data_IF_684828318381
#
_entry.id   IF_684828318381
#
_cell.length_a   1.000
_cell.length_b   1.000
_cell.length_c   1.000
_cell.angle_alpha   90.00
_cell.angle_beta   90.00
_cell.angle_gamma   90.00
#
_symmetry.space_group_name_H-M   'P 1'
#
loop_
_entity.id
_entity.type
_entity.pdbx_description
1 polymer ?
#
# COMPACT_ATOMS: atom_id res chain seq x y z
N UNK A 1 -74.21 -40.13 10.29
CA UNK A 1 -73.59 -40.63 8.55
C UNK A 1 -72.23 -41.11 8.84
N UNK A 2 -71.51 -42.19 9.34
CA UNK A 2 -71.71 -42.95 8.79
C UNK A 2 -70.47 -43.28 7.56
N UNK A 3 -69.37 -44.25 7.45
CA UNK A 3 -69.02 -45.08 7.78
C UNK A 3 -67.51 -45.30 8.12
N UNK A 4 -66.75 -45.49 9.14
CA UNK A 4 -65.71 -46.71 9.38
C UNK A 4 -65.40 -47.54 8.00
N UNK A 5 -64.04 -47.65 8.10
CA UNK A 5 -63.39 -48.45 7.74
C UNK A 5 -61.96 -48.87 7.88
N UNK A 6 -61.83 -50.09 9.01
CA UNK A 6 -60.89 -50.53 9.52
C UNK A 6 -59.83 -50.77 8.73
N UNK A 7 -58.45 -51.42 9.59
CA UNK A 7 -57.38 -50.94 8.58
C UNK A 7 -56.22 -51.55 9.74
N UNK A 8 -56.24 -52.40 10.86
CA UNK A 8 -54.97 -53.25 11.62
C UNK A 8 -54.57 -54.29 10.41
N UNK A 9 -52.81 -53.90 10.36
CA UNK A 9 -52.45 -55.06 10.17
C UNK A 9 -51.08 -55.26 11.34
N UNK A 10 -51.04 -56.12 12.17
CA UNK A 10 -50.18 -56.18 13.29
C UNK A 10 -48.80 -57.09 12.38
N UNK A 11 -47.53 -56.41 12.79
CA UNK A 11 -46.58 -57.07 12.24
C UNK A 11 -45.75 -56.77 13.22
N UNK A 12 -45.13 -57.69 14.41
CA UNK A 12 -44.46 -58.04 15.52
C UNK A 12 -43.07 -58.41 14.72
N UNK A 13 -41.95 -57.98 15.37
CA UNK A 13 -40.90 -58.06 14.67
C UNK A 13 -39.99 -57.65 15.74
N UNK A 14 -39.09 -58.13 16.64
CA UNK A 14 -38.07 -57.59 17.87
C UNK A 14 -36.76 -57.63 17.10
N UNK A 15 -36.49 -56.72 18.04
CA UNK A 15 -35.03 -56.52 17.88
C UNK A 15 -33.62 -57.00 17.10
N UNK A 16 -32.86 -55.96 16.22
CA UNK A 16 -31.43 -55.88 17.14
C UNK A 16 -30.96 -54.78 16.69
N UNK A 17 -29.58 -54.31 17.80
CA UNK A 17 -28.75 -53.20 17.42
C UNK A 17 -28.74 -52.47 16.11
N UNK A 18 -28.26 -50.71 16.79
CA UNK A 18 -27.94 -49.67 16.41
C UNK A 18 -26.31 -49.74 16.20
N UNK A 19 -26.33 -49.83 15.03
CA UNK A 19 -24.83 -49.43 14.47
C UNK A 19 -25.11 -47.99 13.95
N UNK A 20 -25.22 -47.03 14.75
CA UNK A 20 -25.10 -45.84 14.69
C UNK A 20 -23.42 -45.94 14.82
N UNK A 21 -23.09 -46.25 13.56
CA UNK A 21 -21.62 -45.61 12.89
C UNK A 21 -21.45 -44.31 13.53
N UNK A 22 -20.63 -44.11 14.45
CA UNK A 22 -20.04 -42.92 14.81
C UNK A 22 -19.10 -42.93 13.47
N UNK A 23 -19.25 -41.97 12.94
CA UNK A 23 -18.30 -41.51 11.96
C UNK A 23 -18.05 -40.36 13.13
N UNK A 24 -16.54 -41.10 13.24
CA UNK A 24 -15.26 -40.16 14.22
C UNK A 24 -14.90 -39.03 13.22
N UNK A 25 -15.33 -38.12 13.21
CA UNK A 25 -15.00 -36.62 12.50
C UNK A 25 -13.86 -36.59 13.08
N UNK A 26 -12.67 -37.04 12.43
CA UNK A 26 -11.51 -37.04 12.92
C UNK A 26 -11.19 -35.60 12.73
N UNK A 27 -11.44 -34.61 14.17
CA UNK A 27 -11.20 -33.28 14.79
C UNK A 27 -9.64 -32.78 14.86
N UNK A 28 -8.85 -33.17 13.44
CA UNK A 28 -7.79 -32.98 13.28
C UNK A 28 -7.15 -31.74 12.42
N UNK A 29 -7.99 -32.13 11.04
CA UNK A 29 -7.87 -31.77 9.43
C UNK A 29 -8.59 -30.73 9.58
N UNK A 30 -9.10 -29.81 9.88
CA UNK A 30 -10.09 -28.78 9.87
C UNK A 30 -9.37 -27.25 10.08
N UNK A 31 -8.47 -27.68 11.64
CA UNK A 31 -7.78 -26.46 12.00
C UNK A 31 -6.57 -26.24 10.70
N UNK A 32 -6.21 -27.33 9.99
CA UNK A 32 -4.64 -27.49 9.44
C UNK A 32 -5.41 -26.25 7.88
N UNK A 33 -6.49 -27.02 7.33
CA UNK A 33 -6.95 -26.30 6.22
C UNK A 33 -7.27 -24.84 6.10
N UNK A 34 -7.58 -24.28 7.48
CA UNK A 34 -8.26 -22.87 7.28
C UNK A 34 -6.85 -22.11 7.51
N UNK A 35 -5.36 -22.97 8.05
CA UNK A 35 -4.27 -21.86 8.11
C UNK A 35 -3.71 -21.45 7.27
N UNK A 36 -4.00 -22.87 5.98
CA UNK A 36 -3.27 -23.13 4.79
C UNK A 36 -3.42 -22.05 4.06
N UNK A 37 -5.12 -21.43 3.91
CA UNK A 37 -6.31 -20.67 3.24
C UNK A 37 -5.35 -19.37 3.81
N UNK A 38 -5.44 -19.11 5.11
CA UNK A 38 -5.42 -18.05 5.30
C UNK A 38 -3.67 -17.50 5.23
N UNK A 39 -2.76 -18.02 4.72
CA UNK A 39 -1.08 -18.10 4.57
C UNK A 39 -1.56 -17.71 2.99
N UNK A 40 -2.09 -18.39 2.37
CA UNK A 40 -2.34 -17.99 0.80
C UNK A 40 -2.67 -16.72 0.54
N UNK A 41 -3.79 -16.30 1.08
CA UNK A 41 -4.32 -15.19 1.36
C UNK A 41 -3.65 -14.03 0.94
N UNK A 42 -2.85 -14.05 2.53
CA UNK A 42 -2.03 -13.42 3.30
C UNK A 42 -0.75 -12.82 2.31
N UNK A 43 -0.19 -14.11 1.56
CA UNK A 43 0.78 -13.83 0.57
C UNK A 43 0.40 -13.15 -0.52
N UNK A 44 -1.05 -13.57 -1.13
CA UNK A 44 -1.46 -12.94 -2.05
C UNK A 44 -2.17 -11.28 -2.09
N UNK A 45 -2.19 -10.96 -0.77
CA UNK A 45 -2.58 -9.35 -0.48
C UNK A 45 -1.19 -8.96 -0.16
N UNK A 46 0.10 -9.70 0.32
CA UNK A 46 1.72 -8.91 0.40
C UNK A 46 1.67 -8.58 -1.42
N UNK A 47 2.08 -9.34 -2.56
CA UNK A 47 2.32 -9.32 -3.68
C UNK A 47 1.08 -7.96 -4.55
N UNK A 48 0.12 -8.05 -4.36
CA UNK A 48 -0.89 -7.04 -4.53
C UNK A 48 -0.21 -5.36 -4.07
N UNK A 49 0.24 -5.55 -2.66
CA UNK A 49 0.41 -4.79 -2.18
C UNK A 49 1.92 -3.82 -2.56
N UNK A 50 2.39 -5.19 -2.68
CA UNK A 50 3.95 -4.79 -3.40
C UNK A 50 4.09 -4.59 -4.80
N UNK A 51 3.12 -5.22 -5.53
CA UNK A 51 2.50 -4.47 -6.90
C UNK A 51 2.24 -2.98 -7.05
N UNK A 52 1.47 -2.63 -6.08
CA UNK A 52 0.91 -1.09 -6.07
C UNK A 52 1.64 -0.45 -5.58
N UNK A 53 2.78 -0.25 -4.46
CA UNK A 53 3.47 0.57 -4.44
C UNK A 53 5.15 0.14 -4.62
N UNK A 54 5.70 -1.09 -4.37
CA UNK A 54 6.81 -1.27 -4.71
C UNK A 54 7.02 -1.58 -6.27
N UNK A 55 5.80 -1.55 -7.45
CA UNK A 55 6.59 -1.62 -8.60
C UNK A 55 6.41 -3.65 -8.97
N UNK A 56 6.68 -4.34 -8.23
CA UNK A 56 5.81 -5.20 -8.77
C UNK A 56 5.49 -5.86 -9.43
N UNK A 57 5.31 -7.01 -10.29
CA UNK A 57 4.82 -7.36 -11.45
C UNK A 57 3.13 -8.16 -10.81
N UNK A 58 1.89 -7.84 -11.56
CA UNK A 58 0.07 -7.98 -11.23
C UNK A 58 0.46 -9.19 -10.94
N UNK A 59 -0.33 -9.51 -9.56
CA UNK A 59 -0.72 -11.08 -9.24
C UNK A 59 -1.49 -11.53 -10.25
N UNK A 60 -1.66 -12.84 -10.01
CA UNK A 60 -2.42 -13.71 -11.13
C UNK A 60 -3.90 -13.67 -10.98
N UNK A 61 -4.94 -13.21 -11.59
CA UNK A 61 -6.15 -12.67 -11.65
C UNK A 61 -6.08 -11.19 -11.78
N UNK A 62 -5.21 -10.48 -11.56
CA UNK A 62 -5.29 -8.88 -11.62
C UNK A 62 -4.73 -7.94 -12.98
N UNK A 63 -5.95 -7.52 -13.53
CA UNK A 63 -5.54 -6.85 -14.18
C UNK A 63 -4.46 -5.50 -14.29
N UNK A 64 -3.69 -6.08 -14.99
CA UNK A 64 -2.14 -4.86 -14.87
C UNK A 64 -2.19 -3.42 -15.35
N UNK A 65 -3.49 -3.07 -16.39
CA UNK A 65 -3.62 -1.93 -16.37
C UNK A 65 -4.04 -1.08 -15.53
N UNK A 66 -5.61 -1.97 -15.04
CA UNK A 66 -5.98 -1.17 -13.63
C UNK A 66 -5.37 -1.14 -12.58
N UNK A 67 -3.96 -1.92 -12.65
CA UNK A 67 -3.19 -1.39 -11.40
C UNK A 67 -1.93 -0.47 -11.68
N UNK A 68 -1.90 -0.75 -12.75
CA UNK A 68 -1.00 0.59 -12.98
C UNK A 68 -1.61 2.22 -12.85
N UNK A 69 -2.77 2.08 -13.47
CA UNK A 69 -3.91 3.48 -12.71
C UNK A 69 -3.45 3.79 -11.29
N UNK A 70 -3.86 2.53 -10.81
CA UNK A 70 -4.04 2.74 -9.09
C UNK A 70 -3.07 2.74 -8.22
N UNK A 71 -1.36 2.74 -9.28
CA UNK A 71 0.06 3.38 -8.32
C UNK A 71 0.02 4.31 -8.96
N UNK A 72 -0.44 4.74 -9.64
CA UNK A 72 -0.52 6.32 -10.65
C UNK A 72 -0.62 6.91 -9.65
N UNK A 73 -2.33 6.94 -9.27
CA UNK A 73 -3.28 7.44 -8.02
C UNK A 73 -2.41 7.42 -6.62
N UNK A 74 -1.82 6.50 -6.37
CA UNK A 74 -1.24 6.64 -4.82
C UNK A 74 -0.10 7.50 -5.25
N UNK A 75 1.18 7.21 -6.31
CA UNK A 75 2.23 8.49 -6.23
C UNK A 75 1.46 9.74 -6.60
N UNK A 76 0.24 10.05 -7.02
CA UNK A 76 0.20 11.36 -6.85
C UNK A 76 -0.32 11.89 -6.07
N UNK A 77 -0.85 11.34 -4.80
CA UNK A 77 -1.28 11.37 -3.08
C UNK A 77 0.07 11.79 -2.89
N UNK A 78 0.82 10.49 -2.73
CA UNK A 78 2.23 10.70 -1.96
C UNK A 78 2.61 11.89 -1.97
N UNK A 79 3.22 12.76 -3.29
CA UNK A 79 3.49 13.72 -4.25
C UNK A 79 2.60 15.03 -3.13
N UNK A 80 1.27 14.66 -3.47
CA UNK A 80 0.79 15.86 -3.12
C UNK A 80 0.88 15.92 -0.84
N UNK A 81 1.02 15.01 -0.84
CA UNK A 81 1.36 14.85 0.89
C UNK A 81 2.82 15.50 1.13
N UNK A 82 3.59 15.31 0.45
CA UNK A 82 5.46 15.47 0.27
C UNK A 82 5.41 16.80 0.03
N UNK A 83 4.60 17.12 -1.21
CA UNK A 83 4.57 18.97 -1.35
C UNK A 83 3.88 19.58 -0.33
N UNK A 84 2.80 19.49 0.61
CA UNK A 84 2.62 20.03 2.07
C UNK A 84 3.41 20.06 3.13
N UNK A 85 4.28 18.50 3.13
CA UNK A 85 5.18 18.40 4.14
C UNK A 85 6.68 19.54 3.96
N UNK A 86 6.64 19.60 2.72
CA UNK A 86 7.93 20.16 1.76
C UNK A 86 7.98 21.21 0.57
N UNK A 87 6.92 22.29 1.10
CA UNK A 87 6.69 23.07 0.13
C UNK A 87 7.27 24.11 -0.37
N UNK A 88 8.96 23.86 0.02
CA UNK A 88 9.84 24.41 -0.91
C UNK A 88 10.69 23.74 -2.16
N UNK A 89 10.12 22.64 -2.28
CA UNK A 89 10.53 21.21 -3.27
C UNK A 89 9.87 21.72 -4.67
N UNK A 90 8.38 21.95 -4.19
CA UNK A 90 7.82 22.17 -5.82
C UNK A 90 8.51 23.95 -6.25
N UNK A 91 8.52 24.44 -5.12
CA UNK A 91 8.58 26.39 -5.43
C UNK A 91 10.39 26.02 -5.78
N UNK A 92 11.05 25.41 -5.63
CA UNK A 92 12.76 24.71 -6.12
C UNK A 92 12.71 24.56 -7.53
N UNK A 93 12.30 23.40 -7.56
CA UNK A 93 12.26 22.82 -9.36
C UNK A 93 11.00 23.10 -9.90
N UNK A 94 10.45 24.00 -9.41
CA UNK A 94 8.59 23.97 -10.34
C UNK A 94 7.67 23.28 -9.80
N UNK A 95 6.79 23.18 -10.36
CA UNK A 95 5.40 22.30 -9.90
C UNK A 95 5.52 21.03 -10.95
N UNK A 96 5.55 21.31 -12.21
CA UNK A 96 5.15 20.49 -13.20
C UNK A 96 6.65 19.25 -12.91
N UNK A 97 7.74 19.65 -13.01
CA UNK A 97 9.18 19.47 -12.88
C UNK A 97 9.24 18.40 -11.94
N UNK A 98 8.69 18.96 -10.54
CA UNK A 98 8.62 18.07 -9.08
C UNK A 98 7.52 16.99 -9.63
N UNK A 99 6.69 16.90 -9.71
CA UNK A 99 5.45 15.82 -10.26
C UNK A 99 6.38 14.73 -11.17
N UNK A 100 6.41 15.36 -12.41
CA UNK A 100 7.55 14.19 -13.12
C UNK A 100 8.75 13.49 -12.64
N UNK A 101 9.75 14.01 -11.81
CA UNK A 101 10.83 13.34 -10.79
C UNK A 101 9.82 12.59 -9.64
N UNK A 102 9.32 13.57 -9.10
CA UNK A 102 8.83 12.23 -7.91
C UNK A 102 7.81 11.09 -8.82
N UNK A 103 6.86 11.34 -9.70
CA UNK A 103 6.37 10.15 -10.75
C UNK A 103 7.64 9.03 -10.45
N UNK A 104 8.65 9.16 -11.35
CA UNK A 104 9.81 8.32 -11.34
C UNK A 104 10.35 7.98 -10.57
N UNK A 105 10.82 9.00 -9.34
CA UNK A 105 11.61 8.26 -7.91
C UNK A 105 10.69 6.82 -7.31
N UNK A 106 9.00 7.34 -7.20
CA UNK A 106 8.22 6.72 -6.37
C UNK A 106 8.11 5.39 -6.93
N UNK A 107 8.61 5.43 -8.17
CA UNK A 107 8.09 3.74 -8.97
C UNK A 107 9.23 2.59 -8.30
N UNK A 108 10.26 3.41 -8.41
CA UNK A 108 11.38 2.70 -7.95
C UNK A 108 11.95 2.34 -6.36
N UNK A 109 11.15 3.54 -5.98
CA UNK A 109 11.73 3.47 -4.16
C UNK A 109 10.12 3.64 -3.47
N UNK A 110 9.90 2.49 -2.63
CA UNK A 110 8.96 2.02 -1.44
C UNK A 110 9.16 3.44 -0.10
N UNK A 111 8.20 3.73 0.36
CA UNK A 111 8.46 4.69 1.23
C UNK A 111 8.31 4.18 2.75
N UNK A 112 9.55 4.31 3.47
CA UNK A 112 9.83 2.92 4.76
C UNK A 112 9.97 4.31 5.79
N UNK A 113 9.98 5.58 5.80
CA UNK A 113 10.59 6.56 6.89
C UNK A 113 9.23 7.52 7.18
N UNK A 114 7.75 7.43 6.28
CA UNK A 114 7.08 8.68 6.30
C UNK A 114 7.54 9.79 5.45
N UNK A 115 6.40 10.71 5.47
CA UNK A 115 6.74 11.54 4.52
C UNK A 115 8.05 13.12 4.82
N UNK A 116 7.99 13.28 5.74
CA UNK A 116 9.12 14.03 5.90
C UNK A 116 10.83 13.02 5.22
N UNK A 117 11.08 11.87 5.33
CA UNK A 117 12.28 11.23 5.22
C UNK A 117 12.09 11.07 3.37
N UNK A 118 11.14 10.75 3.15
CA UNK A 118 10.79 10.64 1.76
C UNK A 118 11.01 11.71 1.37
N UNK A 119 10.59 13.05 1.81
CA UNK A 119 11.15 14.19 0.96
C UNK A 119 12.53 14.38 0.92
N UNK A 120 13.45 13.96 2.04
CA UNK A 120 14.79 14.11 1.78
C UNK A 120 14.80 12.66 1.08
N UNK A 121 15.40 11.94 1.20
CA UNK A 121 14.93 11.13 0.06
C UNK A 121 15.24 11.07 -1.07
N UNK A 122 14.03 11.67 -1.49
CA UNK A 122 13.61 12.22 -3.00
C UNK A 122 14.91 13.19 -3.48
N UNK A 123 14.83 14.19 -2.60
CA UNK A 123 15.84 15.20 -2.84
C UNK A 123 17.07 15.11 -3.04
N UNK A 124 17.44 13.82 -1.93
CA UNK A 124 18.80 12.77 -2.40
C UNK A 124 19.46 12.93 -3.76
N UNK A 125 17.96 11.50 -4.10
CA UNK A 125 18.03 10.79 -5.44
C UNK A 125 17.68 12.07 -6.49
N UNK A 126 17.36 13.37 -6.47
CA UNK A 126 17.56 14.08 -7.76
C UNK A 126 18.48 14.34 -7.81
N UNK A 127 19.23 15.24 -6.72
CA UNK A 127 20.64 15.49 -7.00
C UNK A 127 21.62 14.53 -6.97
N UNK A 128 21.56 13.31 -6.94
CA UNK A 128 22.19 11.74 -7.34
C UNK A 128 22.32 12.20 -9.34
N UNK A 129 21.24 11.79 -9.08
CA UNK A 129 20.75 12.28 -10.97
C UNK A 129 21.11 13.03 -11.62
N UNK A 130 21.47 14.36 -10.67
CA UNK A 130 21.52 15.28 -11.42
C UNK A 130 19.99 15.99 -12.36
N UNK A 131 18.99 15.59 -12.10
CA UNK A 131 17.79 16.03 -12.91
C UNK A 131 16.75 16.92 -12.52
N UNK A 132 17.34 18.10 -11.87
CA UNK A 132 17.22 19.01 -10.85
C UNK A 132 16.92 20.39 -12.33
N UNK A 133 17.26 19.69 -13.34
CA UNK A 133 17.17 21.03 -14.78
C UNK A 133 18.43 22.05 -13.83
N UNK A 134 18.32 23.31 -13.95
CA UNK A 134 19.03 23.99 -13.60
C UNK A 134 20.21 24.23 -12.54
N UNK A 135 21.00 24.92 -13.04
CA UNK A 135 22.13 25.24 -12.17
C UNK A 135 21.79 25.72 -10.57
N UNK A 136 20.95 26.67 -10.62
CA UNK A 136 20.09 27.69 -9.67
C UNK A 136 19.08 26.36 -8.85
N UNK A 137 18.58 25.56 -9.54
CA UNK A 137 17.39 24.71 -8.66
C UNK A 137 18.02 23.65 -7.98
N UNK A 138 19.70 23.04 -8.67
CA UNK A 138 20.63 21.92 -7.76
C UNK A 138 20.79 22.86 -6.90
N UNK A 139 21.63 24.26 -6.36
CA UNK A 139 22.31 24.42 -5.80
C UNK A 139 21.41 24.77 -4.59
N UNK A 140 20.12 25.58 -4.94
CA UNK A 140 18.93 25.76 -3.96
C UNK A 140 18.45 24.11 -3.12
N UNK A 141 18.48 23.23 -4.19
CA UNK A 141 18.21 22.02 -3.73
C UNK A 141 18.83 21.06 -2.86
N UNK A 142 20.22 21.70 -2.89
CA UNK A 142 21.14 20.76 -2.05
C UNK A 142 21.62 21.95 -0.97
N UNK A 143 21.26 23.37 -0.42
CA UNK A 143 20.76 23.83 0.49
C UNK A 143 19.88 23.49 1.48
N UNK A 144 18.84 23.37 0.58
CA UNK A 144 17.63 22.86 1.52
C UNK A 144 17.54 21.37 1.95
N UNK A 145 18.46 20.43 1.26
CA UNK A 145 18.57 19.26 1.63
C UNK A 145 19.51 19.27 2.83
N UNK A 146 20.95 19.89 2.74
CA UNK A 146 21.69 19.99 3.69
C UNK A 146 21.08 20.57 4.96
N UNK A 147 19.99 21.33 5.32
CA UNK A 147 19.50 21.82 6.15
C UNK A 147 18.80 21.23 7.08
N UNK A 148 18.48 20.18 6.35
CA UNK A 148 17.36 19.07 6.82
C UNK A 148 17.77 17.72 7.35
N UNK A 149 19.26 17.55 6.72
CA UNK A 149 19.26 16.14 6.56
C UNK A 149 20.28 15.73 7.84
N UNK A 150 21.45 17.14 8.59
CA UNK A 150 22.08 16.58 9.25
C UNK A 150 21.92 17.09 10.60
N UNK A 151 22.35 16.26 12.04
CA UNK A 151 22.12 16.75 13.45
C UNK A 151 22.33 18.45 13.74
N UNK A 152 22.57 18.86 12.76
CA UNK A 152 22.74 20.43 13.09
C UNK A 152 22.27 21.22 12.35
N UNK A 153 21.76 22.12 12.32
CA UNK A 153 20.78 23.40 11.35
C UNK A 153 21.96 24.16 10.90
N UNK A 154 22.08 24.38 9.63
CA UNK A 154 22.94 25.22 9.44
C UNK A 154 22.31 26.84 9.44
N UNK A 155 23.79 27.16 9.57
CA UNK A 155 23.18 28.97 9.79
C UNK A 155 22.81 29.04 9.24
N UNK A 156 21.41 29.98 8.90
CA UNK A 156 20.75 30.12 7.71
C UNK A 156 18.88 29.44 7.45
N UNK A 157 18.50 29.86 8.59
CA UNK A 157 16.82 29.09 8.17
C UNK A 157 16.22 30.42 7.25
N UNK A 158 16.69 31.36 5.83
CA UNK A 158 16.10 32.05 5.25
C UNK A 158 15.04 31.58 4.21
N UNK A 159 15.51 29.68 4.24
CA UNK A 159 13.95 29.58 2.87
C UNK A 159 12.49 29.15 3.47
N UNK A 160 12.56 28.93 4.76
CA UNK A 160 11.54 29.13 5.29
C UNK A 160 11.03 31.02 5.33
N UNK A 161 11.79 31.92 5.77
CA UNK A 161 11.63 32.91 6.21
C UNK A 161 10.97 33.58 4.28
N UNK A 162 11.58 33.06 3.27
CA UNK A 162 11.15 33.39 2.13
C UNK A 162 9.48 33.03 1.72
N UNK A 163 10.24 31.46 1.91
CA UNK A 163 8.35 30.58 2.19
C UNK A 163 7.15 31.67 2.11
N UNK A 164 7.54 32.16 3.96
CA UNK A 164 6.43 33.04 4.49
C UNK A 164 6.49 34.46 3.64
N UNK A 165 6.94 35.01 2.88
CA UNK A 165 7.14 36.10 2.13
C UNK A 165 6.40 35.91 0.59
N UNK A 166 6.94 34.80 0.63
CA UNK A 166 5.82 33.89 -1.13
C UNK A 166 4.25 33.97 -1.26
N UNK A 167 4.12 32.74 0.29
CA UNK A 167 2.82 32.40 0.32
C UNK A 167 2.11 33.83 1.82
N UNK A 168 2.34 34.63 1.18
CA UNK A 168 1.64 35.79 2.55
C UNK A 168 1.63 37.14 1.28
N UNK A 169 1.02 36.96 0.66
CA UNK A 169 -0.03 38.17 0.01
C UNK A 169 -1.67 37.12 -0.41
#
# INVERSE_FOLDING_TARGET
MAAETTGTSTGTGTSTDADVGTVTVTEGDAGGGGSAARERLGRAQAELLAALVAGASAPDGFDRERLAVQSRALVAKRAGVVAKVAPELPLILGEKTFRTLFHGYARTTPMTGGYRRDALDFAAHVLDEGTAGSLRARRRLRVWWLERSGPAPLRGGRFRRWLRLVLGR
#
